data_IF_738795259857
#
_entry.id   IF_738795259857
#
_cell.length_a   1.000
_cell.length_b   1.000
_cell.length_c   1.000
_cell.angle_alpha   90.00
_cell.angle_beta   90.00
_cell.angle_gamma   90.00
#
_symmetry.space_group_name_H-M   'P 1'
#
loop_
_entity.id
_entity.type
_entity.pdbx_description
1 polymer ?
#
# COMPACT_ATOMS: atom_id res chain seq x y z
N UNK A 1 -5.25 -0.08 53.78
CA UNK A 1 -6.24 -0.21 52.91
C UNK A 1 -5.92 0.32 51.83
N UNK A 2 -4.83 0.11 51.09
CA UNK A 2 -4.58 0.51 49.33
C UNK A 2 -6.03 -0.35 48.52
N UNK A 3 -6.57 0.88 48.26
CA UNK A 3 -7.41 0.30 47.24
C UNK A 3 -6.70 0.40 46.18
N UNK A 4 -6.90 -1.39 45.29
CA UNK A 4 -6.50 -1.28 43.88
C UNK A 4 -7.40 -0.77 42.64
N UNK A 5 -7.13 0.28 42.07
CA UNK A 5 -7.37 0.53 41.15
C UNK A 5 -7.41 -0.87 39.84
N UNK A 6 -8.75 -1.08 39.35
CA UNK A 6 -9.10 -1.73 38.16
C UNK A 6 -8.33 -1.43 36.76
N UNK A 7 -7.62 -2.46 36.17
CA UNK A 7 -7.03 -1.63 34.94
C UNK A 7 -8.39 -1.17 34.09
N UNK A 8 -8.81 -0.21 33.93
CA UNK A 8 -9.90 0.25 32.94
C UNK A 8 -9.42 -0.09 31.44
N UNK A 9 -11.10 -0.38 31.23
CA UNK A 9 -11.35 -1.17 29.96
C UNK A 9 -11.13 0.26 28.97
N UNK A 10 -10.66 0.09 28.15
CA UNK A 10 -10.54 1.41 27.24
C UNK A 10 -11.74 1.16 26.10
N UNK A 11 -12.44 2.05 25.28
CA UNK A 11 -13.48 1.86 24.78
C UNK A 11 -12.65 1.65 22.90
N UNK A 12 -13.23 0.91 22.09
CA UNK A 12 -12.58 0.73 21.04
C UNK A 12 -11.88 2.19 20.25
N UNK A 13 -13.02 3.01 20.55
CA UNK A 13 -12.42 4.74 19.99
C UNK A 13 -11.40 5.09 20.99
N UNK A 14 -11.13 4.95 22.23
CA UNK A 14 -9.80 5.34 23.06
C UNK A 14 -8.28 4.62 22.75
N UNK A 15 -8.95 3.46 22.35
CA UNK A 15 -7.52 2.62 21.69
C UNK A 15 -7.10 3.35 20.48
N UNK A 16 -8.66 3.60 19.19
CA UNK A 16 -7.94 4.45 18.34
C UNK A 16 -7.61 5.81 18.26
N UNK A 17 -7.73 6.31 19.13
CA UNK A 17 -7.85 7.88 19.45
C UNK A 17 -6.02 7.67 20.52
N UNK A 18 -5.85 6.81 21.05
CA UNK A 18 -4.15 6.19 21.58
C UNK A 18 -3.52 5.93 20.51
N UNK A 19 -3.48 5.70 19.29
CA UNK A 19 -2.39 5.43 18.22
C UNK A 19 -2.16 7.12 18.15
N UNK A 20 -0.41 6.94 18.07
CA UNK A 20 -0.31 8.33 17.96
C UNK A 20 -0.58 8.57 16.82
N UNK A 21 -0.78 10.55 16.20
CA UNK A 21 -0.96 10.67 15.11
C UNK A 21 0.22 11.47 15.02
N UNK A 22 0.93 10.38 14.09
CA UNK A 22 2.32 10.95 13.71
C UNK A 22 2.44 11.40 12.46
N UNK A 23 2.76 13.00 12.28
CA UNK A 23 2.72 14.03 11.52
C UNK A 23 3.97 14.46 10.71
N UNK A 24 4.28 14.31 9.63
CA UNK A 24 4.97 15.12 8.54
C UNK A 24 6.38 15.05 8.82
N UNK A 25 6.52 13.88 8.13
CA UNK A 25 7.68 13.60 7.36
C UNK A 25 7.03 12.62 6.35
N UNK A 26 6.97 13.12 4.94
CA UNK A 26 6.55 12.38 3.38
C UNK A 26 7.51 11.18 3.16
N UNK A 27 8.95 10.51 4.18
CA UNK A 27 9.56 9.65 3.93
C UNK A 27 9.31 8.49 4.97
N UNK A 28 8.71 7.49 4.30
CA UNK A 28 8.96 6.45 5.00
C UNK A 28 8.07 6.05 6.08
N UNK A 29 6.36 6.14 6.49
CA UNK A 29 6.11 5.88 7.05
C UNK A 29 4.64 5.11 6.24
N UNK A 30 4.88 4.27 5.57
CA UNK A 30 3.94 3.21 5.67
C UNK A 30 3.39 1.98 6.20
N UNK A 31 1.70 2.68 6.43
CA UNK A 31 1.26 1.88 7.00
C UNK A 31 0.40 1.37 6.21
N UNK A 32 0.85 0.11 6.10
CA UNK A 32 0.32 -1.07 5.70
C UNK A 32 -0.40 -1.46 7.32
N UNK A 33 -1.51 -1.26 7.40
CA UNK A 33 -2.30 -1.82 8.30
C UNK A 33 -3.03 -2.99 7.98
N UNK A 34 -2.05 -3.88 7.58
CA UNK A 34 -3.04 -5.35 7.37
C UNK A 34 -2.76 -5.76 8.52
N UNK A 35 -4.49 -5.94 9.26
CA UNK A 35 -5.14 -6.35 10.33
C UNK A 35 -5.03 -7.99 9.95
N UNK A 36 -4.39 -8.85 10.57
CA UNK A 36 -4.14 -10.78 10.73
C UNK A 36 -4.96 -10.84 11.49
N UNK A 37 -6.45 -11.55 11.34
CA UNK A 37 -7.30 -12.30 12.00
C UNK A 37 -6.66 -13.71 11.95
N UNK A 38 -6.43 -14.36 13.51
CA UNK A 38 -6.33 -15.96 13.43
C UNK A 38 -7.89 -16.14 14.04
N UNK A 39 -8.63 -16.90 12.99
CA UNK A 39 -9.43 -18.35 13.49
C UNK A 39 -9.54 -19.39 14.23
N UNK A 40 -9.89 -19.69 14.81
CA UNK A 40 -9.81 -21.21 15.71
C UNK A 40 -9.84 -21.86 13.99
N UNK A 41 -8.87 -23.12 14.04
CA UNK A 41 -8.59 -23.74 12.93
C UNK A 41 -8.53 -23.45 11.38
N UNK A 42 -8.15 -22.34 10.78
CA UNK A 42 -8.19 -21.62 9.98
C UNK A 42 -6.69 -20.98 9.83
N UNK A 43 -6.27 -20.88 8.43
CA UNK A 43 -4.78 -19.75 8.88
C UNK A 43 -4.98 -18.56 8.63
N UNK A 44 -4.31 -17.95 9.16
CA UNK A 44 -4.30 -16.14 9.38
C UNK A 44 -4.96 -15.71 8.04
N UNK A 45 -5.67 -14.89 7.93
CA UNK A 45 -5.96 -13.61 6.92
C UNK A 45 -5.80 -12.34 7.00
N UNK A 46 -5.65 -11.55 5.86
CA UNK A 46 -6.05 -9.97 6.21
C UNK A 46 -7.13 -9.28 5.98
N UNK A 47 -7.35 -8.83 6.51
CA UNK A 47 -9.00 -7.63 6.25
C UNK A 47 -8.65 -5.93 6.50
N UNK A 48 -9.79 -5.71 5.59
CA UNK A 48 -9.79 -4.22 5.85
C UNK A 48 -10.06 -3.83 6.91
N UNK A 49 -8.85 -2.25 7.61
CA UNK A 49 -9.29 -2.04 8.72
C UNK A 49 -11.31 -1.15 8.91
N UNK A 50 -11.66 -1.00 8.16
CA UNK A 50 -13.14 -0.76 8.42
C UNK A 50 -13.77 -2.19 9.14
N UNK A 51 -13.70 -3.61 9.01
CA UNK A 51 -14.60 -4.38 9.25
C UNK A 51 -14.17 -4.20 10.79
N UNK A 52 -13.71 -3.25 11.36
CA UNK A 52 -13.57 -2.69 12.93
C UNK A 52 -14.67 -1.63 13.31
N UNK A 53 -15.22 -1.12 11.79
CA UNK A 53 -16.62 -0.42 12.77
C UNK A 53 -17.28 -1.46 12.41
N UNK A 54 -17.59 -2.48 12.31
CA UNK A 54 -19.05 -3.24 12.15
C UNK A 54 -18.59 -4.13 13.72
N UNK A 55 -18.01 -3.76 14.46
CA UNK A 55 -17.88 -4.33 15.78
C UNK A 55 -18.46 -3.68 17.03
N UNK A 56 -19.48 -4.56 17.87
CA UNK A 56 -20.06 -4.05 18.92
C UNK A 56 -18.41 -4.11 20.76
N UNK A 57 -18.10 -3.19 21.09
CA UNK A 57 -17.59 -4.11 22.35
C UNK A 57 -18.36 -4.70 22.96
N UNK A 58 -17.84 -5.14 23.89
CA UNK A 58 -18.71 -6.20 24.74
C UNK A 58 -17.71 -6.50 25.97
N UNK A 59 -18.42 -6.89 27.30
CA UNK A 59 -17.74 -7.22 28.35
C UNK A 59 -16.72 -8.41 27.96
N UNK A 60 -15.48 -8.67 28.58
CA UNK A 60 -14.84 -9.91 28.62
C UNK A 60 -15.26 -11.24 28.94
N UNK A 61 -14.88 -12.39 28.27
CA UNK A 61 -15.68 -13.69 28.83
C UNK A 61 -14.85 -13.78 29.84
N UNK A 62 -15.45 -14.60 31.24
CA UNK A 62 -14.87 -14.83 32.40
C UNK A 62 -13.64 -16.29 31.87
N UNK A 63 -13.62 -17.30 30.68
CA UNK A 63 -12.91 -17.59 30.43
C UNK A 63 -12.92 -17.19 28.76
N UNK A 64 -11.20 -17.18 28.36
CA UNK A 64 -10.87 -16.86 27.31
C UNK A 64 -10.93 -18.38 26.34
N UNK A 65 -11.00 -18.08 24.92
CA UNK A 65 -10.97 -19.19 23.55
C UNK A 65 -9.29 -19.24 23.83
N UNK A 66 -9.09 -20.76 23.35
CA UNK A 66 -7.53 -20.70 23.45
C UNK A 66 -7.16 -19.73 22.09
N UNK A 67 -7.27 -19.45 21.29
CA UNK A 67 -6.43 -18.85 20.22
C UNK A 67 -6.58 -17.49 21.00
N UNK A 68 -6.89 -16.87 21.99
CA UNK A 68 -6.32 -16.15 22.56
C UNK A 68 -4.99 -16.06 23.41
N UNK A 69 -4.76 -16.93 23.47
CA UNK A 69 -3.53 -17.14 23.70
C UNK A 69 -2.22 -17.83 22.75
N UNK A 70 -2.91 -18.02 21.57
CA UNK A 70 -1.82 -18.08 20.50
C UNK A 70 -1.05 -17.19 20.18
N UNK A 71 0.42 -17.98 19.86
CA UNK A 71 1.25 -16.72 19.41
C UNK A 71 1.09 -15.92 18.28
N UNK A 72 1.89 -14.82 18.10
CA UNK A 72 1.96 -13.94 17.24
C UNK A 72 2.21 -14.44 15.53
N UNK A 73 1.44 -14.95 14.61
CA UNK A 73 1.60 -15.25 13.53
C UNK A 73 2.33 -14.40 12.50
N UNK A 74 3.76 -13.98 12.93
CA UNK A 74 4.41 -13.28 12.69
C UNK A 74 5.28 -13.44 11.20
N UNK A 75 5.37 -14.56 11.33
CA UNK A 75 6.40 -15.15 10.43
C UNK A 75 5.06 -15.28 8.53
N UNK A 76 3.47 -15.50 8.65
CA UNK A 76 2.99 -15.68 8.00
C UNK A 76 2.87 -14.03 7.46
N UNK A 77 2.46 -12.65 8.36
CA UNK A 77 2.71 -11.79 8.15
C UNK A 77 4.11 -11.38 7.69
N UNK A 78 4.64 -11.48 7.69
CA UNK A 78 6.00 -11.35 6.91
C UNK A 78 6.07 -11.78 5.42
N UNK A 79 5.54 -12.63 5.35
CA UNK A 79 5.64 -13.47 3.91
C UNK A 79 4.50 -12.87 2.98
N UNK A 80 3.45 -12.95 3.55
CA UNK A 80 1.60 -12.50 3.01
C UNK A 80 1.39 -11.24 2.86
N UNK A 81 2.19 -10.33 4.22
CA UNK A 81 1.41 -9.17 4.32
C UNK A 81 2.76 -8.13 3.24
N UNK A 82 3.93 -8.28 4.53
CA UNK A 82 4.76 -7.25 4.54
C UNK A 82 6.04 -7.31 3.62
N UNK A 83 6.18 -8.75 3.25
CA UNK A 83 6.77 -8.87 1.98
C UNK A 83 6.20 -8.91 0.44
N UNK A 84 5.43 -8.67 0.40
CA UNK A 84 4.72 -8.03 -1.36
C UNK A 84 4.84 -6.57 -1.31
N UNK A 85 4.54 -5.89 0.15
CA UNK A 85 4.24 -4.91 0.27
C UNK A 85 5.65 -4.07 -0.20
N UNK A 86 6.74 -4.72 0.36
CA UNK A 86 7.98 -3.83 0.53
C UNK A 86 8.14 -4.25 -1.12
N UNK A 87 8.14 -4.97 -1.81
CA UNK A 87 8.32 -5.68 -3.48
C UNK A 87 7.67 -4.58 -4.42
N UNK A 88 6.19 -4.15 -3.86
CA UNK A 88 5.54 -3.46 -4.82
C UNK A 88 6.34 -1.57 -4.19
N UNK A 89 6.40 -1.00 -3.54
CA UNK A 89 7.24 -0.14 -2.98
C UNK A 89 8.44 0.16 -3.41
N UNK A 90 9.25 -1.08 -3.51
CA UNK A 90 10.26 -0.99 -3.78
C UNK A 90 10.29 -1.36 -5.59
N UNK A 91 9.55 -1.51 -6.02
CA UNK A 91 9.07 -1.36 -7.56
C UNK A 91 8.90 -0.18 -8.16
N UNK A 92 8.12 0.65 -6.98
CA UNK A 92 7.60 2.27 -7.52
C UNK A 92 9.06 3.19 -7.29
N UNK A 93 9.84 2.42 -5.89
CA UNK A 93 10.90 3.50 -5.87
C UNK A 93 12.16 3.40 -6.64
N UNK A 94 12.24 2.13 -7.22
CA UNK A 94 13.46 1.92 -8.26
C UNK A 94 13.07 2.81 -9.40
N UNK A 95 11.77 2.24 -9.84
CA UNK A 95 11.27 3.67 -10.91
C UNK A 95 11.35 4.94 -11.21
N UNK A 96 10.94 5.39 -9.79
CA UNK A 96 11.23 7.16 -9.76
C UNK A 96 12.59 7.29 -9.87
N UNK A 97 13.94 6.43 -8.90
CA UNK A 97 14.82 6.79 -8.80
C UNK A 97 15.56 6.99 -10.37
N UNK A 98 15.11 5.90 -10.49
CA UNK A 98 15.66 6.04 -12.46
C UNK A 98 15.06 6.71 -13.31
N UNK A 99 14.07 7.53 -13.64
CA UNK A 99 13.83 8.73 -14.22
C UNK A 99 14.58 9.74 -13.46
N UNK A 100 14.60 10.27 -12.43
CA UNK A 100 15.62 10.85 -11.82
C UNK A 100 17.02 11.47 -12.04
N UNK A 101 17.78 9.52 -12.03
CA UNK A 101 19.10 9.15 -12.24
C UNK A 101 18.97 9.65 -13.72
N UNK A 102 18.56 9.04 -15.06
CA UNK A 102 18.34 9.08 -16.04
C UNK A 102 18.33 11.22 -17.14
N UNK A 103 17.58 11.81 -15.91
CA UNK A 103 17.70 13.48 -16.26
C UNK A 103 18.49 14.32 -15.62
N UNK A 104 19.04 13.64 -14.45
CA UNK A 104 20.95 14.04 -13.66
C UNK A 104 22.03 13.61 -14.82
N UNK A 105 21.97 12.46 -15.11
CA UNK A 105 23.46 12.06 -15.68
C UNK A 105 23.39 12.52 -17.02
N UNK A 106 22.05 12.96 -18.08
CA UNK A 106 21.81 13.62 -19.28
C UNK A 106 22.69 15.19 -18.83
N UNK A 107 22.21 16.03 -18.12
CA UNK A 107 22.19 17.27 -17.58
C UNK A 107 23.68 17.56 -17.15
N UNK A 108 24.09 16.48 -16.00
CA UNK A 108 25.56 16.61 -15.88
C UNK A 108 26.06 16.96 -16.98
N UNK A 109 26.36 15.20 -17.79
CA UNK A 109 27.13 15.12 -19.12
C UNK A 109 26.85 16.28 -19.95
N UNK A 110 26.05 16.81 -19.82
CA UNK A 110 25.98 18.41 -20.99
C UNK A 110 27.04 19.28 -20.40
N UNK A 111 26.67 19.33 -19.05
CA UNK A 111 27.54 20.61 -18.50
C UNK A 111 28.96 19.73 -18.62
N UNK A 112 29.61 19.47 -18.35
CA UNK A 112 30.59 18.48 -18.32
C UNK A 112 31.46 19.10 -19.97
N UNK A 113 30.94 18.40 -20.64
CA UNK A 113 30.71 18.23 -22.73
C UNK A 113 31.19 19.86 -22.66
N UNK A 114 30.07 20.78 -22.51
CA UNK A 114 30.34 22.26 -22.31
C UNK A 114 31.66 22.62 -21.71
N UNK A 115 31.74 22.34 -20.83
CA UNK A 115 33.34 22.66 -19.93
C UNK A 115 34.74 22.37 -20.68
N UNK A 116 34.26 20.79 -20.79
CA UNK A 116 35.53 20.18 -21.89
C UNK A 116 35.98 21.74 -23.00
N UNK A 117 34.77 21.65 -23.79
CA UNK A 117 34.86 22.71 -24.85
C UNK A 117 35.56 24.07 -24.58
N UNK A 118 35.12 24.45 -23.48
CA UNK A 118 36.16 25.59 -22.87
C UNK A 118 37.34 25.61 -22.72
N UNK A 119 37.57 24.60 -21.49
CA UNK A 119 38.83 24.01 -21.59
C UNK A 119 40.11 23.99 -22.76
N UNK A 120 39.48 23.09 -23.77
CA UNK A 120 40.31 23.02 -24.96
C UNK A 120 40.33 24.25 -25.52
N UNK A 121 39.20 25.32 -26.20
CA UNK A 121 39.16 26.81 -26.51
C UNK A 121 40.52 27.29 -25.67
N UNK A 122 40.64 27.76 -24.48
CA UNK A 122 41.11 28.49 -23.37
C UNK A 122 42.90 28.03 -23.32
N UNK A 123 42.64 26.72 -23.20
CA UNK A 123 44.38 26.37 -23.53
C UNK A 123 45.02 26.55 -24.75
N UNK A 124 44.54 26.40 -25.51
CA UNK A 124 44.99 26.62 -27.11
C UNK A 124 44.71 28.27 -27.07
N UNK A 125 44.27 29.08 -26.69
CA UNK A 125 44.45 31.17 -26.36
C UNK A 125 45.40 31.26 -25.84
N UNK A 126 45.56 30.51 -24.25
CA UNK A 126 46.52 30.28 -22.96
C UNK A 126 48.36 30.20 -24.00
N UNK A 127 48.03 29.08 -24.86
CA UNK A 127 49.41 28.46 -26.03
C UNK A 127 49.86 29.78 -26.73
N UNK A 128 48.56 30.09 -27.08
CA UNK A 128 48.98 31.31 -28.66
C UNK A 128 49.32 32.96 -27.45
N UNK A 129 49.38 32.94 -26.30
CA UNK A 129 49.47 33.96 -25.44
C UNK A 129 48.83 35.16 -25.55
N UNK A 130 47.51 34.50 -25.59
CA UNK A 130 46.00 35.99 -25.48
C UNK A 130 45.97 36.05 -24.01
N UNK A 131 45.95 37.75 -23.77
CA UNK A 131 45.77 38.42 -22.36
C UNK A 131 44.43 37.57 -21.94
N UNK A 132 44.70 36.87 -20.19
CA UNK A 132 43.46 36.71 -19.67
C UNK A 132 42.87 34.99 -19.73
N UNK A 133 43.64 34.63 -20.82
CA UNK A 133 43.36 33.06 -21.41
C UNK A 133 43.78 31.66 -20.28
N UNK A 134 45.16 32.73 -19.66
CA UNK A 134 45.31 31.42 -18.05
C UNK A 134 44.13 31.17 -17.10
N UNK A 135 43.72 32.76 -17.03
CA UNK A 135 42.64 32.63 -15.41
C UNK A 135 41.56 32.00 -16.17
N UNK A 136 41.41 32.46 -17.25
CA UNK A 136 40.23 31.28 -17.87
C UNK A 136 39.51 29.74 -18.33
N UNK A 137 41.04 29.18 -18.09
CA UNK A 137 41.29 28.41 -18.46
C UNK A 137 41.07 27.54 -16.82
N UNK A 138 42.06 27.96 -15.59
CA UNK A 138 41.87 27.64 -14.71
C UNK A 138 40.41 27.68 -14.05
N UNK A 139 39.74 28.89 -14.19
CA UNK A 139 38.19 28.84 -13.59
C UNK A 139 37.57 27.81 -14.58
N UNK A 140 37.71 27.43 -15.99
CA UNK A 140 37.28 26.38 -16.58
C UNK A 140 37.44 25.13 -15.74
N UNK A 141 38.38 24.90 -15.21
CA UNK A 141 39.08 23.03 -14.85
C UNK A 141 38.34 23.00 -13.80
N UNK A 142 38.32 24.50 -12.66
CA UNK A 142 37.87 24.59 -11.75
C UNK A 142 36.13 23.96 -11.56
N UNK A 143 35.22 24.87 -12.51
CA UNK A 143 34.03 24.23 -12.75
C UNK A 143 34.04 22.67 -13.06
N UNK A 144 34.72 22.64 -14.79
CA UNK A 144 34.70 21.00 -14.63
C UNK A 144 34.81 20.05 -13.12
N UNK A 145 35.64 20.12 -12.47
CA UNK A 145 36.19 19.57 -11.35
C UNK A 145 34.77 19.31 -10.37
N UNK A 146 34.26 20.61 -10.20
CA UNK A 146 33.08 20.30 -9.57
C UNK A 146 31.71 19.95 -9.85
N UNK A 147 31.99 20.04 -11.12
CA UNK A 147 30.30 19.26 -11.60
C UNK A 147 30.91 18.00 -12.13
N UNK A 148 31.95 17.12 -11.94
CA UNK A 148 32.62 16.07 -11.52
C UNK A 148 32.19 15.65 -10.29
N UNK A 149 32.70 15.86 -9.40
CA UNK A 149 32.15 15.78 -8.04
C UNK A 149 30.91 15.57 -7.78
N UNK A 150 30.22 16.96 -8.52
CA UNK A 150 28.64 16.41 -7.98
C UNK A 150 27.85 15.39 -8.96
N UNK A 151 28.72 15.32 -9.95
CA UNK A 151 27.97 13.84 -10.47
C UNK A 151 28.40 12.56 -9.90
N UNK A 152 29.08 12.55 -9.57
CA UNK A 152 29.67 11.03 -8.81
C UNK A 152 29.03 11.12 -7.08
N UNK A 153 28.84 12.18 -6.31
CA UNK A 153 27.75 12.23 -5.45
C UNK A 153 26.54 12.17 -5.45
N UNK A 154 26.28 12.75 -6.82
CA UNK A 154 24.50 12.25 -6.94
C UNK A 154 24.66 10.94 -7.72
N UNK A 155 25.48 9.97 -7.92
CA UNK A 155 25.01 8.61 -8.37
C UNK A 155 24.84 8.07 -7.07
N UNK A 156 26.01 8.02 -6.26
CA UNK A 156 26.08 8.02 -4.67
C UNK A 156 24.86 7.75 -3.68
N UNK A 157 24.34 9.04 -3.98
CA UNK A 157 22.93 9.30 -3.22
C UNK A 157 21.47 8.65 -3.97
N UNK A 158 21.63 8.42 -5.27
CA UNK A 158 20.94 7.80 -5.53
C UNK A 158 20.68 6.42 -5.73
N UNK A 159 22.25 5.50 -5.38
CA UNK A 159 22.06 4.14 -5.22
C UNK A 159 21.55 3.95 -3.82
N UNK A 160 22.01 4.98 -2.95
CA UNK A 160 21.34 4.44 -1.46
C UNK A 160 19.78 4.87 -1.49
N UNK A 161 19.53 5.61 -2.11
CA UNK A 161 17.81 5.76 -1.92
C UNK A 161 16.82 4.12 -2.62
N UNK A 162 17.72 3.43 -3.35
CA UNK A 162 17.05 2.26 -3.51
C UNK A 162 17.33 1.06 -2.25
N UNK A 163 18.22 1.85 -1.43
CA UNK A 163 17.75 0.59 -0.17
C UNK A 163 16.60 0.79 0.41
N UNK A 164 15.86 -0.07 0.57
CA UNK A 164 14.35 -0.10 1.39
C UNK A 164 15.22 -1.43 2.02
N UNK A 165 14.13 -1.58 3.65
CA UNK A 165 14.01 -2.45 4.48
C UNK A 165 13.21 -2.49 5.23
N UNK A 166 12.14 -3.31 5.56
CA UNK A 166 11.19 -3.11 6.95
C UNK A 166 11.90 -3.07 8.07
N UNK A 167 11.28 -2.29 8.84
CA UNK A 167 11.64 -2.05 10.47
C UNK A 167 10.91 -2.86 11.11
N UNK A 168 11.47 -2.99 12.22
CA UNK A 168 10.81 -3.79 13.13
C UNK A 168 9.12 -3.92 13.50
N UNK A 169 8.89 -4.75 13.29
CA UNK A 169 6.84 -5.51 13.64
C UNK A 169 6.85 -5.43 14.62
N UNK A 170 5.75 -4.37 15.85
CA UNK A 170 5.50 -3.90 16.71
C UNK A 170 4.21 -4.49 17.00
N UNK A 171 3.36 -5.17 18.08
CA UNK A 171 2.36 -5.69 18.18
C UNK A 171 1.57 -4.21 18.62
N UNK A 172 0.62 -3.78 18.61
CA UNK A 172 0.00 -2.62 19.48
C UNK A 172 -1.01 -2.72 20.18
N UNK A 173 -1.67 -3.36 19.57
CA UNK A 173 -2.82 -4.24 20.64
C UNK A 173 -3.32 -5.62 19.94
N UNK A 174 -4.07 -6.56 20.44
CA UNK A 174 -5.30 -7.77 19.87
C UNK A 174 -6.34 -7.08 20.31
N UNK A 175 -7.03 -8.09 19.20
CA UNK A 175 -8.58 -8.17 20.17
C UNK A 175 -9.22 -9.40 19.57
N UNK A 176 -10.17 -9.99 20.77
CA UNK A 176 -10.67 -11.07 20.69
C UNK A 176 -12.56 -11.12 19.98
N UNK A 177 -12.63 -11.43 18.75
CA UNK A 177 -13.85 -11.06 18.31
C UNK A 177 -14.62 -12.08 18.92
N UNK A 178 -16.04 -12.02 19.11
CA UNK A 178 -16.59 -13.02 19.54
C UNK A 178 -17.50 -12.92 18.42
N UNK A 179 -18.37 -13.85 17.62
CA UNK A 179 -19.90 -14.01 17.53
C UNK A 179 -20.93 -13.63 18.28
N UNK A 180 -21.86 -12.33 17.29
CA UNK A 180 -22.49 -11.45 18.21
C UNK A 180 -23.94 -12.61 19.02
N UNK A 181 -24.34 -12.38 20.39
CA UNK A 181 -25.17 -13.58 21.20
C UNK A 181 -26.47 -13.52 20.55
N UNK A 182 -26.84 -12.39 19.80
CA UNK A 182 -28.03 -12.70 19.26
C UNK A 182 -28.13 -13.05 18.05
N UNK A 183 -27.04 -14.13 17.28
CA UNK A 183 -26.66 -14.51 15.99
C UNK A 183 -27.43 -15.43 15.65
N UNK A 184 -28.12 -16.22 16.64
CA UNK A 184 -29.13 -17.27 16.70
C UNK A 184 -30.84 -17.02 16.07
N UNK A 185 -30.60 -15.96 16.97
CA UNK A 185 -32.32 -14.75 16.81
C UNK A 185 -32.80 -15.01 15.18
N UNK A 186 -34.53 -15.44 14.93
CA UNK A 186 -34.85 -15.41 14.01
C UNK A 186 -34.65 -14.40 12.63
N UNK A 187 -34.37 -13.64 13.81
CA UNK A 187 -34.55 -12.30 12.71
C UNK A 187 -32.83 -12.17 12.08
N UNK A 188 -32.27 -12.26 12.87
CA UNK A 188 -30.41 -12.29 12.09
C UNK A 188 -30.40 -12.95 11.84
N UNK A 189 -31.16 -14.50 12.02
CA UNK A 189 -30.24 -15.53 11.17
C UNK A 189 -31.04 -15.92 9.52
N UNK A 190 -31.93 -14.87 9.23
CA UNK A 190 -32.32 -14.18 7.75
C UNK A 190 -31.59 -13.82 7.00
N UNK A 191 -30.49 -12.67 7.76
CA UNK A 191 -29.52 -11.96 7.60
C UNK A 191 -28.11 -12.69 6.68
N UNK A 192 -28.17 -13.99 6.58
CA UNK A 192 -27.19 -15.06 6.81
C UNK A 192 -27.13 -15.15 5.10
N UNK A 193 -26.16 -15.32 4.52
CA UNK A 193 -26.05 -15.46 3.03
C UNK A 193 -26.47 -16.54 3.32
N UNK A 194 -26.88 -17.08 2.10
CA UNK A 194 -27.61 -18.32 1.73
C UNK A 194 -26.80 -18.63 0.19
N UNK A 195 -25.76 -19.32 0.19
CA UNK A 195 -25.21 -19.44 -1.08
C UNK A 195 -25.73 -20.09 -2.23
N UNK A 196 -26.81 -21.21 -1.76
CA UNK A 196 -27.96 -21.43 -2.87
C UNK A 196 -28.37 -20.81 -3.20
N UNK A 197 -29.18 -19.77 -2.50
CA UNK A 197 -30.07 -18.71 -3.00
C UNK A 197 -29.49 -17.68 -3.58
N UNK A 198 -28.13 -17.60 -3.04
CA UNK A 198 -27.61 -16.15 -4.09
C UNK A 198 -26.80 -17.06 -5.28
N UNK A 199 -26.67 -17.96 -5.51
CA UNK A 199 -26.37 -18.88 -6.86
C UNK A 199 -27.13 -18.88 -7.66
N UNK A 200 -28.57 -19.46 -7.29
CA UNK A 200 -29.93 -19.23 -7.99
C UNK A 200 -30.28 -17.53 -8.31
N UNK A 201 -29.96 -16.91 -7.88
CA UNK A 201 -30.78 -15.71 -7.66
C UNK A 201 -29.10 -15.32 -9.40
N UNK A 202 -28.11 -15.46 -9.12
CA UNK A 202 -27.01 -15.44 -10.55
C UNK A 202 -27.50 -15.84 -11.43
N UNK A 203 -28.11 -16.71 -11.60
CA UNK A 203 -28.21 -17.74 -13.02
C UNK A 203 -29.64 -17.32 -13.01
N UNK A 204 -31.07 -16.78 -12.96
CA UNK A 204 -31.58 -15.78 -12.50
C UNK A 204 -31.54 -14.38 -13.38
N UNK A 205 -30.90 -13.95 -13.16
CA UNK A 205 -30.33 -12.53 -13.62
C UNK A 205 -29.69 -13.02 -14.90
N UNK A 206 -28.83 -13.57 -14.77
CA UNK A 206 -28.29 -13.81 -16.25
C UNK A 206 -28.41 -14.67 -17.21
N UNK A 207 -29.44 -15.46 -16.40
CA UNK A 207 -30.77 -15.92 -17.85
C UNK A 207 -31.80 -14.93 -18.55
N UNK A 208 -31.89 -14.17 -18.00
CA UNK A 208 -32.91 -12.86 -17.92
C UNK A 208 -32.14 -11.82 -19.10
N UNK A 209 -31.04 -11.42 -18.58
CA UNK A 209 -30.28 -10.52 -19.38
C UNK A 209 -29.61 -11.24 -21.17
N UNK A 210 -29.11 -12.70 -20.90
CA UNK A 210 -28.87 -13.11 -22.05
C UNK A 210 -29.99 -13.39 -22.89
N UNK A 211 -31.05 -13.45 -22.69
CA UNK A 211 -32.78 -13.47 -23.29
C UNK A 211 -33.07 -12.06 -23.93
N UNK A 212 -31.94 -11.10 -23.55
CA UNK A 212 -32.62 -10.20 -23.75
C UNK A 212 -31.51 -9.63 -24.88
N UNK A 213 -30.34 -10.07 -25.30
CA UNK A 213 -29.57 -10.43 -26.65
C UNK A 213 -28.48 -9.61 -25.69
N UNK A 214 -28.51 -9.80 -24.55
CA UNK A 214 -26.86 -8.85 -24.23
C UNK A 214 -26.00 -9.53 -23.48
N UNK A 215 -24.82 -8.91 -23.74
CA UNK A 215 -23.59 -10.19 -23.49
C UNK A 215 -23.58 -9.86 -21.74
N UNK A 216 -23.35 -10.79 -20.85
CA UNK A 216 -23.07 -10.65 -19.50
C UNK A 216 -22.45 -11.42 -19.05
N UNK A 217 -21.19 -11.19 -18.08
CA UNK A 217 -20.12 -11.46 -17.82
C UNK A 217 -20.49 -10.94 -15.95
N UNK A 218 -19.57 -12.43 -15.42
CA UNK A 218 -20.12 -12.52 -13.82
C UNK A 218 -18.36 -11.82 -13.31
N UNK A 219 -18.49 -10.91 -12.38
CA UNK A 219 -17.51 -10.11 -11.45
C UNK A 219 -18.16 -10.25 -10.13
N UNK A 220 -18.84 -10.76 -9.34
CA UNK A 220 -18.65 -10.98 -8.04
C UNK A 220 -17.85 -11.01 -7.42
N UNK A 221 -16.62 -12.03 -7.72
CA UNK A 221 -15.34 -12.54 -7.19
C UNK A 221 -14.04 -11.06 -6.92
N UNK A 222 -14.49 -10.20 -8.46
CA UNK A 222 -13.47 -9.14 -8.39
C UNK A 222 -13.91 -8.15 -7.71
N UNK A 223 -14.58 -7.94 -6.43
CA UNK A 223 -14.79 -6.97 -5.58
C UNK A 223 -14.88 -5.75 -6.41
N UNK A 224 -15.63 -5.53 -7.28
CA UNK A 224 -15.85 -4.27 -8.43
C UNK A 224 -17.37 -3.50 -7.40
N UNK A 225 -17.74 -3.80 -6.53
CA UNK A 225 -19.18 -3.69 -5.61
C UNK A 225 -20.26 -3.70 -6.80
N UNK A 226 -20.66 -4.64 -7.00
CA UNK A 226 -21.50 -4.74 -8.38
C UNK A 226 -21.37 -6.51 -8.71
N UNK A 227 -21.95 -7.40 -8.81
CA UNK A 227 -22.14 -8.82 -9.28
C UNK A 227 -21.80 -9.06 -10.56
N UNK A 228 -22.65 -8.32 -11.61
CA UNK A 228 -22.86 -8.90 -13.27
C UNK A 228 -22.50 -7.35 -13.80
N UNK A 229 -21.83 -7.38 -14.89
CA UNK A 229 -21.67 -6.64 -15.89
C UNK A 229 -22.57 -7.00 -17.13
N UNK A 230 -23.32 -6.13 -18.14
CA UNK A 230 -24.64 -6.43 -18.72
C UNK A 230 -24.70 -5.58 -19.90
N UNK A 231 -24.12 -6.19 -21.11
CA UNK A 231 -23.81 -5.19 -22.19
C UNK A 231 -24.74 -5.25 -23.46
N UNK A 232 -25.27 -4.03 -23.82
CA UNK A 232 -26.19 -4.32 -25.14
C UNK A 232 -25.21 -3.90 -26.26
N UNK A 233 -24.93 -4.55 -27.20
CA UNK A 233 -23.83 -4.67 -27.90
C UNK A 233 -24.62 -3.38 -29.28
N UNK A 234 -25.86 -3.87 -29.78
CA UNK A 234 -26.47 -2.77 -30.26
C UNK A 234 -26.73 -1.01 -30.05
N UNK A 235 -27.39 -0.67 -28.72
CA UNK A 235 -27.42 0.40 -28.31
C UNK A 235 -26.07 0.78 -27.77
N UNK A 236 -25.50 0.02 -26.74
CA UNK A 236 -23.97 0.15 -26.27
C UNK A 236 -24.57 0.83 -24.64
N UNK A 237 -25.55 0.07 -24.39
CA UNK A 237 -25.90 0.55 -22.75
C UNK A 237 -25.10 -0.61 -22.06
N UNK A 238 -24.73 0.19 -20.87
CA UNK A 238 -23.76 -0.38 -19.94
C UNK A 238 -24.48 -0.55 -18.66
N UNK A 239 -24.79 -2.09 -18.22
CA UNK A 239 -25.63 -1.86 -16.76
C UNK A 239 -24.79 -2.77 -15.81
N UNK A 240 -24.58 -2.43 -14.63
CA UNK A 240 -24.09 -3.09 -13.23
C UNK A 240 -25.17 -3.54 -12.54
N UNK A 241 -24.95 -4.51 -12.36
CA UNK A 241 -26.10 -5.31 -11.63
C UNK A 241 -25.60 -5.90 -10.17
N UNK A 242 -26.54 -5.30 -9.34
CA UNK A 242 -26.62 -5.90 -8.18
C UNK A 242 -27.27 -6.65 -7.50
N UNK A 243 -27.48 -8.41 -7.43
CA UNK A 243 -27.96 -9.41 -7.17
C UNK A 243 -28.11 -9.34 -5.88
N UNK A 244 -29.70 -9.54 -5.78
CA UNK A 244 -30.50 -9.86 -3.80
C UNK A 244 -31.04 -11.16 -4.27
N UNK A 245 -30.55 -12.33 -3.79
CA UNK A 245 -31.38 -13.63 -2.92
C UNK A 245 -31.84 -13.06 -2.09
N UNK A 246 -33.37 -13.43 -2.29
CA UNK A 246 -34.50 -13.29 -0.81
C UNK A 246 -34.04 -15.10 -0.30
N UNK A 247 -33.95 -15.10 0.59
CA UNK A 247 -33.98 -16.60 1.05
C UNK A 247 -34.04 -16.61 2.29
#
# INVERSE_FOLDING_TARGET
>A
AASSESPGTKTFQQIVESIPKFSENKEQLVFSCEKTLLMKDSAPKLFDPSVIGNLQPTELPSELLPIATEPEALTWLHEKALQPFLDEVRSERVEEIERIWQHVELSLTELLAKEDVNIGRFSEEAERGVEGAAGNLKQAEDRHAVLLARRERRREELDRQKALTLQKVERITSALILPHPDREAPEVRRLRPNLETEATAMEVVMAFEREHGRQVFDVHEKNLGYDLTSLDLISGELRLIEVKGIG
#
